data_IF_456820425866
#
_entry.id   IF_456820425866
#
_cell.length_a   1.000
_cell.length_b   1.000
_cell.length_c   1.000
_cell.angle_alpha   90.00
_cell.angle_beta   90.00
_cell.angle_gamma   90.00
#
_symmetry.space_group_name_H-M   'P 1'
#
loop_
_entity.id
_entity.type
_entity.pdbx_description
1 polymer ?
#
# COMPACT_ATOMS: atom_id res chain seq x y z
N UNK A 1 -0.16 -7.07 12.05
CA UNK A 1 1.40 -7.89 12.65
C UNK A 1 2.38 -7.74 11.43
N UNK A 2 2.62 -6.21 10.60
CA UNK A 2 3.67 -5.54 9.80
C UNK A 2 3.87 -4.87 9.93
N UNK A 3 4.13 -4.24 11.49
CA UNK A 3 5.36 -3.37 11.88
C UNK A 3 6.63 -3.82 12.05
N UNK A 4 6.95 -4.93 13.05
CA UNK A 4 8.16 -5.42 13.00
C UNK A 4 9.37 -5.34 12.12
N UNK A 5 8.14 -6.65 10.65
CA UNK A 5 9.18 -6.70 9.25
C UNK A 5 9.54 -5.61 8.64
N UNK A 6 8.65 -4.22 8.81
CA UNK A 6 8.61 -3.18 8.07
C UNK A 6 9.88 -2.23 8.85
N UNK A 7 9.76 -1.97 9.88
CA UNK A 7 11.12 -1.69 10.88
C UNK A 7 12.37 -1.90 10.84
N UNK A 8 12.91 -3.55 10.33
CA UNK A 8 13.83 -4.41 10.02
C UNK A 8 14.67 -4.16 8.60
N UNK A 9 13.03 -4.15 8.15
CA UNK A 9 13.90 -3.56 6.19
C UNK A 9 14.36 -2.48 6.55
N UNK A 10 13.23 -1.39 6.98
CA UNK A 10 14.17 -0.15 6.87
C UNK A 10 15.27 0.28 7.53
N UNK A 11 15.82 -0.88 8.49
CA UNK A 11 16.86 -0.74 9.03
C UNK A 11 17.99 -1.04 8.41
N UNK A 12 17.81 -2.04 7.58
CA UNK A 12 18.56 -2.87 6.88
C UNK A 12 18.81 -2.35 5.46
N UNK A 13 17.81 -1.44 4.30
CA UNK A 13 18.01 -1.23 3.52
C UNK A 13 18.60 0.59 3.52
N UNK A 14 18.50 0.82 3.60
CA UNK A 14 18.43 2.72 4.10
C UNK A 14 17.21 3.60 3.72
N UNK A 15 16.88 4.43 4.45
CA UNK A 15 15.89 5.50 4.01
C UNK A 15 15.67 5.69 2.44
N UNK A 16 16.42 6.39 2.36
CA UNK A 16 16.82 6.86 0.31
C UNK A 16 16.21 5.86 -0.35
N UNK A 17 16.86 4.30 -0.44
CA UNK A 17 16.40 3.12 -1.05
C UNK A 17 14.97 2.35 -1.29
N UNK A 18 14.99 2.44 0.70
CA UNK A 18 13.36 1.72 0.86
C UNK A 18 12.54 2.96 0.26
N UNK A 19 12.42 4.36 0.47
CA UNK A 19 11.62 5.23 -0.43
C UNK A 19 11.54 5.00 -1.20
N UNK A 20 11.97 5.06 -2.25
CA UNK A 20 12.07 4.83 -3.98
C UNK A 20 11.21 2.88 -3.93
N UNK A 21 12.10 2.43 -3.79
CA UNK A 21 11.51 0.61 -3.83
C UNK A 21 10.12 0.66 -3.20
N UNK A 22 9.91 1.19 -1.74
CA UNK A 22 8.33 1.43 -1.52
C UNK A 22 7.33 2.06 -2.44
N UNK A 23 7.63 3.77 -3.13
CA UNK A 23 7.05 4.36 -4.13
C UNK A 23 6.81 3.34 -5.30
N UNK A 24 7.60 2.20 -5.77
CA UNK A 24 7.45 1.77 -6.98
C UNK A 24 6.48 0.56 -6.61
N UNK A 25 6.46 -0.19 -5.39
CA UNK A 25 5.92 -1.35 -4.73
C UNK A 25 4.64 -0.87 -4.49
N UNK A 26 4.03 0.56 -4.52
CA UNK A 26 3.07 1.13 -4.32
C UNK A 26 2.15 1.43 -5.44
N UNK A 27 3.04 1.76 -6.15
CA UNK A 27 2.41 1.59 -7.58
C UNK A 27 1.96 0.30 -8.40
N UNK A 28 2.98 -0.73 -8.40
CA UNK A 28 2.89 -1.64 -8.77
C UNK A 28 1.20 -2.50 -8.29
N UNK A 29 1.16 -1.97 -6.58
CA UNK A 29 0.23 -2.82 -6.52
C UNK A 29 -1.16 -1.81 -5.99
N UNK A 30 -1.16 -0.83 -6.25
CA UNK A 30 -2.25 0.24 -6.76
C UNK A 30 -2.93 -0.07 -8.20
N UNK A 31 -1.53 -0.90 -9.30
CA UNK A 31 -2.44 -1.04 -10.84
C UNK A 31 -3.05 -3.12 -10.85
N UNK A 32 -2.29 -3.48 -9.66
CA UNK A 32 -2.89 -4.92 -9.33
C UNK A 32 -4.55 -4.84 -9.27
N UNK A 33 -4.34 -3.91 -7.79
CA UNK A 33 -6.22 -3.68 -7.52
C UNK A 33 -6.86 -2.91 -8.23
N UNK A 34 -6.06 -2.28 -9.51
CA UNK A 34 -6.90 -1.52 -10.53
C UNK A 34 -7.05 -2.10 -11.66
N UNK A 35 -6.55 -3.21 -11.85
CA UNK A 35 -6.72 -4.23 -12.73
C UNK A 35 -7.91 -5.98 -12.33
N UNK A 36 -7.73 -6.15 -10.83
CA UNK A 36 -8.82 -6.83 -10.71
C UNK A 36 -9.97 -6.26 -10.45
N UNK A 37 -10.27 -4.79 -9.66
CA UNK A 37 -11.46 -4.48 -10.07
C UNK A 37 -12.24 -4.65 -11.13
N UNK A 38 -11.22 -3.68 -12.17
CA UNK A 38 -12.00 -3.64 -13.83
C UNK A 38 -12.45 -4.72 -13.76
N UNK A 39 -11.98 -6.43 -13.62
CA UNK A 39 -11.91 -7.72 -14.54
C UNK A 39 -13.39 -7.80 -13.62
N UNK A 40 -13.61 -7.25 -12.24
CA UNK A 40 -14.43 -8.07 -11.50
C UNK A 40 -16.14 -6.81 -12.12
N UNK A 41 -15.43 -5.87 -12.18
CA UNK A 41 -17.04 -4.83 -12.52
C UNK A 41 -17.27 -4.09 -11.53
N UNK A 42 -16.23 -4.03 -10.71
CA UNK A 42 -16.14 -2.99 -9.53
C UNK A 42 -15.86 -1.52 -9.77
N UNK A 43 -17.01 -0.57 -10.09
CA UNK A 43 -16.99 1.07 -10.12
C UNK A 43 -16.02 1.60 -9.44
N UNK A 44 -15.48 3.09 -10.05
CA UNK A 44 -14.80 3.31 -9.29
C UNK A 44 -14.54 4.24 -8.28
N UNK A 45 -16.02 4.75 -8.48
CA UNK A 45 -16.50 5.49 -6.99
C UNK A 45 -15.93 4.42 -5.77
N UNK A 46 -16.51 3.45 -5.89
CA UNK A 46 -16.46 2.05 -4.83
C UNK A 46 -15.09 1.56 -4.66
N UNK A 47 -14.35 1.54 -5.27
CA UNK A 47 -13.04 1.23 -5.21
C UNK A 47 -12.18 2.27 -4.89
N UNK A 48 -12.22 3.44 -5.17
CA UNK A 48 -11.38 4.35 -4.70
C UNK A 48 -11.86 4.60 -2.94
N UNK A 49 -13.47 4.68 -2.70
CA UNK A 49 -13.74 4.46 -1.39
C UNK A 49 -12.99 3.15 -0.33
N UNK A 50 -12.56 1.87 -1.31
CA UNK A 50 -12.46 1.01 -0.33
C UNK A 50 -10.68 1.28 -0.23
N UNK A 51 -9.99 2.02 -1.03
CA UNK A 51 -8.74 2.41 -0.83
C UNK A 51 -8.26 3.24 0.25
N UNK A 52 -9.33 3.82 0.10
CA UNK A 52 -9.70 5.26 1.22
C UNK A 52 -9.37 4.69 2.76
N UNK A 53 -10.37 3.68 2.85
CA UNK A 53 -10.53 2.59 3.81
C UNK A 53 -9.62 1.78 4.13
N UNK A 54 -9.18 1.34 3.70
CA UNK A 54 -7.86 0.23 3.51
C UNK A 54 -6.47 1.50 4.14
N UNK A 55 -6.38 2.72 3.17
CA UNK A 55 -5.48 3.80 3.53
C UNK A 55 -5.63 4.22 5.16
N UNK A 56 -6.95 4.18 5.28
CA UNK A 56 -7.44 5.12 7.03
C UNK A 56 -6.66 4.03 7.97
N UNK A 57 -7.39 2.73 7.68
CA UNK A 57 -6.34 1.59 8.54
C UNK A 57 -5.05 1.54 8.79
N UNK A 58 -4.45 1.26 7.56
CA UNK A 58 -3.15 0.87 7.69
C UNK A 58 -2.54 2.72 8.44
N UNK A 59 -3.14 3.05 8.78
CA UNK A 59 -2.48 4.66 9.34
C UNK A 59 -2.98 4.43 10.78
N UNK A 60 -3.98 3.88 11.04
CA UNK A 60 -4.98 3.62 12.40
C UNK A 60 -3.75 2.65 13.23
N UNK A 61 -3.52 1.01 12.48
CA UNK A 61 -2.72 0.55 12.74
C UNK A 61 -1.16 0.65 12.74
N UNK A 62 -0.90 2.32 12.47
CA UNK A 62 0.65 2.03 12.30
C UNK A 62 1.53 1.27 11.17
N UNK A 63 1.29 0.94 10.63
CA UNK A 63 1.80 0.14 9.38
C UNK A 63 2.05 1.50 8.28
N UNK A 64 1.22 2.58 8.11
CA UNK A 64 1.44 3.41 7.35
C UNK A 64 2.18 4.80 7.84
N UNK A 65 3.40 4.74 8.14
CA UNK A 65 4.11 5.93 8.03
C UNK A 65 4.30 6.84 7.30
#
# INVERSE_FOLDING_TARGET
MFAPLVVLVRQFVGQPRFIKVRGQAIALHTKAITAFCNRVGIERQRRQGWIRLARDNGKRLGLLA
#
